data_IF_143545125656
#
_entry.id   IF_143545125656
#
_cell.length_a   1.000
_cell.length_b   1.000
_cell.length_c   1.000
_cell.angle_alpha   90.00
_cell.angle_beta   90.00
_cell.angle_gamma   90.00
#
_symmetry.space_group_name_H-M   'P 1'
#
loop_
_entity.id
_entity.type
_entity.pdbx_description
1 polymer ?
#
# COMPACT_ATOMS: atom_id res chain seq x y z
N UNK A 1 -11.38 -5.53 16.94
CA UNK A 1 -11.99 -5.21 15.94
C UNK A 1 -11.61 -6.15 14.56
N UNK A 2 -11.80 -6.62 13.56
CA UNK A 2 -10.95 -6.90 12.69
C UNK A 2 -12.06 -6.32 11.76
N UNK A 3 -11.51 -5.17 10.86
CA UNK A 3 -12.15 -4.56 9.88
C UNK A 3 -12.44 -5.55 9.21
N UNK A 4 -13.74 -4.70 8.06
CA UNK A 4 -13.64 -5.52 7.46
C UNK A 4 -13.01 -5.35 6.00
N UNK A 5 -12.45 -6.64 4.77
CA UNK A 5 -11.20 -6.05 3.85
C UNK A 5 -11.46 -4.93 3.07
N UNK A 6 -13.08 -4.71 3.23
CA UNK A 6 -13.26 -3.52 2.33
C UNK A 6 -13.38 -2.19 3.03
N UNK A 7 -13.00 -2.26 4.32
CA UNK A 7 -13.23 -1.18 5.11
C UNK A 7 -11.74 -0.26 5.31
N UNK A 8 -11.04 -1.84 5.02
CA UNK A 8 -9.26 -1.37 5.40
C UNK A 8 -8.65 -0.49 4.44
N UNK A 9 -7.46 0.21 4.72
CA UNK A 9 -6.77 0.97 4.15
C UNK A 9 -6.10 0.09 3.75
N UNK A 10 -5.47 0.64 2.74
CA UNK A 10 -4.09 0.01 1.70
C UNK A 10 -3.37 -0.68 2.21
N UNK A 11 -2.84 0.03 3.34
CA UNK A 11 -1.33 -0.71 3.90
C UNK A 11 -1.96 -1.73 4.84
N UNK A 12 -3.47 -1.59 5.52
CA UNK A 12 -3.99 -2.77 6.53
C UNK A 12 -4.48 -3.90 5.73
N UNK A 13 -4.53 -3.51 4.40
CA UNK A 13 -4.99 -5.00 3.62
C UNK A 13 -3.53 -5.51 3.00
N UNK A 14 -2.90 -5.18 2.85
CA UNK A 14 -1.32 -6.07 2.58
C UNK A 14 -0.71 -6.84 3.77
N UNK A 15 -0.89 -5.61 5.42
CA UNK A 15 -0.49 -6.37 6.13
C UNK A 15 -0.89 -7.85 6.86
N UNK A 16 -2.37 -7.88 6.19
CA UNK A 16 -3.53 -8.96 5.94
C UNK A 16 -2.80 -10.03 5.01
N UNK A 17 -2.24 -9.65 4.04
CA UNK A 17 -2.04 -10.17 3.03
C UNK A 17 -0.10 -11.09 2.93
N UNK A 18 0.40 -10.55 3.21
CA UNK A 18 1.66 -11.08 3.63
C UNK A 18 2.54 -11.16 4.71
N UNK A 19 3.32 -12.11 4.76
CA UNK A 19 4.12 -12.49 6.06
C UNK A 19 4.77 -11.21 6.60
N UNK A 20 4.27 -11.11 7.92
CA UNK A 20 5.02 -10.00 8.72
C UNK A 20 6.38 -9.75 8.43
N UNK A 21 6.89 -8.57 8.50
CA UNK A 21 8.10 -8.56 8.51
C UNK A 21 8.86 -8.10 7.22
N UNK A 22 7.83 -8.87 6.50
CA UNK A 22 8.94 -8.41 4.70
C UNK A 22 8.51 -7.79 3.94
N UNK A 23 8.06 -6.32 4.29
CA UNK A 23 7.19 -5.20 3.49
C UNK A 23 8.53 -3.77 3.53
N UNK A 24 8.51 -4.02 2.20
CA UNK A 24 9.00 -2.44 2.77
C UNK A 24 8.18 -1.36 1.08
N UNK A 25 7.88 -0.54 2.00
CA UNK A 25 7.51 0.44 0.96
C UNK A 25 8.01 1.77 0.10
N UNK A 26 7.88 1.66 -1.13
CA UNK A 26 8.27 2.47 -2.32
C UNK A 26 7.78 3.98 -2.24
N UNK A 27 8.58 4.87 -1.67
CA UNK A 27 7.95 6.65 -1.82
C UNK A 27 6.71 6.85 -1.13
N UNK A 28 7.09 6.60 -0.28
CA UNK A 28 5.96 6.64 1.13
C UNK A 28 5.56 8.04 1.17
N UNK A 29 6.63 9.16 0.71
CA UNK A 29 6.18 10.64 1.21
C UNK A 29 6.36 11.58 0.16
N UNK A 30 6.02 10.92 -1.06
CA UNK A 30 5.25 11.53 -2.03
C UNK A 30 3.74 11.57 -2.06
N UNK A 31 3.73 13.49 -2.86
CA UNK A 31 2.31 13.91 -2.57
C UNK A 31 2.31 14.38 -4.15
N UNK A 32 0.96 14.41 -4.15
CA UNK A 32 0.36 15.49 -5.37
C UNK A 32 0.86 16.71 -5.38
N UNK A 33 1.67 17.42 -6.23
CA UNK A 33 2.22 18.58 -6.53
C UNK A 33 0.89 19.57 -7.06
N UNK A 34 -0.66 19.26 -7.19
CA UNK A 34 -1.57 19.89 -7.58
C UNK A 34 -2.66 19.82 -6.70
N UNK A 35 -2.56 19.11 -5.78
CA UNK A 35 -3.87 18.92 -4.63
C UNK A 35 -3.79 20.20 -4.30
N UNK A 36 -2.95 20.90 -3.39
CA UNK A 36 -2.23 22.24 -2.66
C UNK A 36 -2.95 22.92 -3.82
N UNK A 37 -3.01 23.18 -4.89
CA UNK A 37 -3.40 24.33 -5.70
C UNK A 37 -4.66 24.29 -5.92
N UNK A 38 -5.87 23.00 -5.86
CA UNK A 38 -6.97 22.89 -6.18
C UNK A 38 -7.70 22.99 -4.51
N UNK A 39 -7.01 23.65 -3.06
CA UNK A 39 -7.38 23.45 -2.44
C UNK A 39 -8.04 21.60 -2.21
N UNK A 40 -7.62 20.76 -2.32
CA UNK A 40 -7.97 19.50 -2.38
C UNK A 40 -6.66 18.50 -1.24
N UNK A 41 -7.50 17.27 -0.25
CA UNK A 41 -6.62 16.52 0.25
C UNK A 41 -5.52 16.06 0.00
N UNK A 42 -4.43 15.94 -0.04
CA UNK A 42 -3.41 15.23 -0.32
C UNK A 42 -3.13 13.74 0.10
N UNK A 43 -2.98 12.69 -0.15
CA UNK A 43 -2.30 11.26 0.66
C UNK A 43 -1.19 10.87 0.55
N UNK A 44 -0.47 10.47 1.29
CA UNK A 44 1.18 9.87 0.83
C UNK A 44 0.97 8.74 0.15
N UNK A 45 1.69 8.36 -0.46
CA UNK A 45 1.94 7.61 -2.09
C UNK A 45 1.50 8.09 -2.89
N UNK A 46 0.73 9.64 -2.81
CA UNK A 46 -0.60 10.20 -3.85
C UNK A 46 -1.49 9.79 -3.89
N UNK A 47 -1.81 8.34 -2.82
CA UNK A 47 -3.05 7.39 -2.23
C UNK A 47 -2.72 6.13 -2.88
N UNK A 48 -1.79 5.46 -3.57
CA UNK A 48 -0.91 4.52 -4.01
C UNK A 48 -0.13 3.95 -3.21
N UNK A 49 -0.23 2.42 -2.37
CA UNK A 49 0.79 1.87 -1.48
C UNK A 49 1.53 0.80 -2.70
N UNK A 50 2.95 1.12 -2.80
CA UNK A 50 3.81 0.29 -3.53
C UNK A 50 4.78 -0.34 -2.76
N UNK A 51 5.29 -1.27 -2.83
CA UNK A 51 6.30 -2.34 -1.94
C UNK A 51 6.49 -3.33 -2.20
N UNK A 52 7.60 -4.00 -1.98
CA UNK A 52 7.90 -5.24 -1.56
C UNK A 52 7.69 -6.05 -0.70
N UNK A 53 7.61 -7.32 -0.63
CA UNK A 53 6.67 -8.24 0.29
C UNK A 53 7.07 -9.84 -0.37
N UNK A 54 6.82 -10.33 0.94
CA UNK A 54 6.99 -11.93 0.72
C UNK A 54 5.28 -12.50 0.86
N UNK A 55 5.01 -13.31 0.15
CA UNK A 55 3.90 -14.34 0.67
C UNK A 55 4.08 -15.56 0.58
N UNK A 56 4.51 -16.43 1.34
CA UNK A 56 4.73 -17.82 1.81
C UNK A 56 3.64 -18.63 1.35
N UNK A 57 1.93 -17.78 1.58
CA UNK A 57 0.78 -18.56 1.40
C UNK A 57 0.64 -18.34 -0.64
N UNK A 58 1.07 -17.97 -0.93
CA UNK A 58 0.84 -17.39 -2.76
C UNK A 58 2.09 -18.12 -3.40
N UNK A 59 2.42 -19.34 -3.14
CA UNK A 59 3.75 -19.83 -3.98
C UNK A 59 4.13 -18.42 -4.53
N UNK A 60 5.30 -19.23 -5.87
CA UNK A 60 6.07 -18.34 -6.76
C UNK A 60 5.48 -17.28 -7.09
N UNK A 61 4.98 -15.95 -6.95
CA UNK A 61 4.88 -14.51 -7.23
C UNK A 61 5.25 -14.23 -8.51
N UNK A 62 5.57 -14.93 -9.63
CA UNK A 62 5.82 -14.25 -11.19
C UNK A 62 5.06 -13.38 -11.70
N UNK A 63 5.51 -11.75 -10.64
CA UNK A 63 5.02 -10.53 -11.44
C UNK A 63 5.74 -10.46 -12.61
N UNK A 64 5.35 -10.92 -13.92
CA UNK A 64 6.39 -10.80 -15.30
C UNK A 64 6.31 -9.38 -15.36
N UNK A 65 7.11 -8.30 -15.13
CA UNK A 65 7.13 -6.54 -15.79
C UNK A 65 7.60 -6.36 -16.88
#
# INVERSE_FOLDING_TARGET
MMASFLDADARARLVGLFDAGSFEEFLPDVVSPHLAQLNAPAAPGDGVVVQTCVSAAAGTCDIQL
#
